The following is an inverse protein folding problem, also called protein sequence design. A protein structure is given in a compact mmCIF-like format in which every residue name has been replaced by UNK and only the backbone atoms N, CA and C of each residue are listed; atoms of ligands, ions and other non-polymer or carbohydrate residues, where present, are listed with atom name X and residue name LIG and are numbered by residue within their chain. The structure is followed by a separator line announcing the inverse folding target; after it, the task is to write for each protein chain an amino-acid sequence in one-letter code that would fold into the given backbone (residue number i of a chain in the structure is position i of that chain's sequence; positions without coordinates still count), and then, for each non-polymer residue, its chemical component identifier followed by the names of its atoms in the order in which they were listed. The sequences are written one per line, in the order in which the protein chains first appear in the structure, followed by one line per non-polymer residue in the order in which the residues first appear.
data_IF_781384988203
#
_entry.id   IF_781384988203
#
_cell.length_a   1.000
_cell.length_b   1.000
_cell.length_c   1.000
_cell.angle_alpha   90.00
_cell.angle_beta   90.00
_cell.angle_gamma   90.00
#
_symmetry.space_group_name_H-M   'P 1'
#
loop_
_entity.id
_entity.type
_entity.pdbx_description
1 polymer ?
#
# COMPACT_ATOMS: atom_id res chain seq x y z
N UNK A 1 -23.93 7.10 18.00
CA UNK A 1 -21.90 6.52 18.69
C UNK A 1 -21.98 7.10 20.11
N UNK A 2 -21.74 6.41 21.02
CA UNK A 2 -21.06 6.66 22.34
C UNK A 2 -19.76 7.64 21.90
N UNK A 3 -19.82 8.25 22.49
CA UNK A 3 -18.28 9.46 22.94
C UNK A 3 -17.22 8.65 23.39
N UNK A 4 -15.66 8.66 22.67
CA UNK A 4 -14.85 7.98 23.47
C UNK A 4 -14.58 9.09 24.72
N UNK A 5 -14.81 8.66 26.06
CA UNK A 5 -13.97 9.06 27.52
C UNK A 5 -12.69 9.03 27.45
N UNK A 6 -12.02 9.83 27.39
CA UNK A 6 -10.43 9.57 27.37
C UNK A 6 -9.69 10.10 28.95
N UNK A 7 -9.37 9.63 29.39
CA UNK A 7 -8.50 9.89 30.41
C UNK A 7 -8.04 11.95 30.30
N UNK A 8 -8.79 12.44 31.59
CA UNK A 8 -8.74 13.91 31.68
C UNK A 8 -7.22 14.63 32.18
N UNK A 9 -6.26 14.30 32.08
CA UNK A 9 -4.88 14.32 32.38
C UNK A 9 -4.25 13.87 32.17
N UNK A 10 -3.46 13.61 30.83
CA UNK A 10 -2.53 12.30 30.31
C UNK A 10 -1.27 13.53 30.28
N UNK A 11 0.17 12.41 30.34
CA UNK A 11 1.19 13.03 29.67
C UNK A 11 1.45 12.19 28.88
N UNK A 12 2.50 12.96 27.74
CA UNK A 12 3.05 12.53 26.44
C UNK A 12 3.50 11.15 26.45
N UNK A 13 3.21 10.20 25.42
CA UNK A 13 3.24 8.92 25.60
C UNK A 13 2.37 7.63 26.47
N UNK A 14 1.64 8.57 26.80
CA UNK A 14 0.47 7.55 27.77
C UNK A 14 -0.67 7.13 26.39
N UNK A 15 -0.70 5.60 26.97
CA UNK A 15 -1.80 5.22 25.62
C UNK A 15 -3.08 4.74 26.61
N UNK A 16 -4.19 4.93 25.55
CA UNK A 16 -5.71 4.21 26.40
C UNK A 16 -5.84 3.42 24.99
N UNK A 17 -6.84 2.32 25.67
CA UNK A 17 -7.57 1.96 24.59
C UNK A 17 -8.65 1.65 24.91
N UNK A 18 -9.45 1.48 23.80
CA UNK A 18 -10.95 1.16 23.52
C UNK A 18 -11.81 -0.04 22.65
N UNK A 19 -11.66 -0.62 23.40
CA UNK A 19 -11.83 -2.08 22.18
C UNK A 19 -10.88 -2.31 21.48
N UNK A 20 -11.18 -2.52 19.89
CA UNK A 20 -9.67 -2.50 18.97
C UNK A 20 -8.97 -1.57 18.70
N UNK A 21 -9.10 -0.69 19.55
CA UNK A 21 -8.29 0.98 19.00
C UNK A 21 -7.40 1.06 20.46
N UNK A 22 -6.28 1.33 20.01
CA UNK A 22 -5.59 1.88 20.83
C UNK A 22 -5.12 3.62 20.48
N UNK A 23 -4.94 4.23 21.50
CA UNK A 23 -4.11 6.18 20.82
C UNK A 23 -3.47 6.17 21.74
N UNK A 24 -2.56 7.39 21.21
CA UNK A 24 -1.15 7.56 22.16
C UNK A 24 -1.21 9.37 22.51
N UNK A 25 -1.27 9.72 23.55
CA UNK A 25 -1.53 11.52 23.58
C UNK A 25 0.07 11.73 22.61
N UNK A 26 0.03 12.66 22.20
CA UNK A 26 1.02 13.10 21.64
C UNK A 26 1.66 14.57 22.54
N UNK A 27 1.15 14.74 23.40
CA UNK A 27 1.12 16.38 24.31
C UNK A 27 -0.17 17.69 23.58
N UNK A 28 -1.07 16.99 22.76
CA UNK A 28 -2.26 18.01 22.62
C UNK A 28 -3.34 16.82 22.21
N UNK A 29 -3.74 16.12 21.79
CA UNK A 29 -4.65 14.89 21.43
C UNK A 29 -3.77 13.82 21.65
N UNK A 30 -5.37 12.99 21.51
CA UNK A 30 -5.54 11.77 21.38
C UNK A 30 -5.35 11.45 20.06
N UNK A 31 -4.26 10.53 19.73
CA UNK A 31 -4.13 9.73 17.95
C UNK A 31 -4.16 8.31 18.16
N UNK A 32 -5.03 7.52 17.29
CA UNK A 32 -5.15 6.43 17.04
C UNK A 32 -3.30 6.01 16.48
N UNK A 33 -3.13 5.10 16.93
CA UNK A 33 -1.54 4.20 17.22
C UNK A 33 -1.78 2.59 16.53
N UNK A 34 -3.05 2.27 16.85
CA UNK A 34 -3.22 0.43 16.39
C UNK A 34 -4.82 0.58 16.44
N UNK A 35 -5.48 -0.08 15.92
CA UNK A 35 -6.40 -1.12 15.25
C UNK A 35 -6.14 -2.49 15.29
N UNK A 36 -6.13 -3.20 16.32
CA UNK A 36 -5.99 -4.55 16.24
C UNK A 36 -7.35 -5.08 15.42
N UNK A 37 -7.52 -5.43 14.44
CA UNK A 37 -8.21 -6.53 14.03
C UNK A 37 -8.15 -7.97 14.06
N UNK A 38 -9.19 -8.23 15.26
CA UNK A 38 -9.60 -9.06 15.10
C UNK A 38 -9.72 -10.03 13.96
N UNK A 39 -9.46 -11.05 13.73
CA UNK A 39 -9.52 -12.10 12.59
C UNK A 39 -10.68 -12.68 13.08
N UNK A 40 -11.38 -12.97 11.99
CA UNK A 40 -12.68 -14.01 12.32
C UNK A 40 -12.63 -15.24 12.75
N UNK A 41 -13.20 -15.66 13.59
CA UNK A 41 -13.61 -16.99 14.63
C UNK A 41 -12.86 -18.06 13.47
N UNK A 42 -12.21 -18.90 13.61
CA UNK A 42 -11.83 -19.93 12.80
C UNK A 42 -13.14 -21.16 12.55
N UNK A 43 -12.95 -21.89 11.79
CA UNK A 43 -14.20 -22.56 11.62
C UNK A 43 -13.82 -23.84 12.93
N UNK A 44 -15.93 -24.13 13.10
CA UNK A 44 -15.89 -25.20 14.27
C UNK A 44 -14.87 -26.36 13.70
N UNK A 45 -13.81 -27.43 14.40
CA UNK A 45 -13.29 -28.58 13.80
C UNK A 45 -14.23 -29.34 13.36
N UNK A 46 -14.05 -30.34 12.83
CA UNK A 46 -14.72 -31.15 12.56
C UNK A 46 -15.10 -32.14 13.41
N UNK A 47 -16.45 -32.88 13.74
CA UNK A 47 -16.59 -33.79 14.84
C UNK A 47 -15.97 -34.71 14.83
N UNK A 48 -15.38 -35.58 16.05
CA UNK A 48 -14.31 -36.67 16.22
C UNK A 48 -15.10 -37.25 15.66
N UNK A 49 -13.95 -38.54 14.70
CA UNK A 49 -14.66 -39.72 14.17
C UNK A 49 -15.01 -40.91 15.60
N UNK A 50 -16.28 -41.31 14.68
CA UNK A 50 -16.97 -41.95 15.68
C UNK A 50 -16.13 -43.44 15.55
N UNK A 51 -16.04 -43.68 17.24
CA UNK A 51 -14.41 -44.92 17.55
C UNK A 51 -15.35 -46.31 16.86
N UNK A 52 -14.69 -46.69 15.55
CA UNK A 52 -15.54 -47.98 15.46
C UNK A 52 -14.59 -49.15 15.76
N UNK A 53 -14.02 -49.13 16.99
CA UNK A 53 -13.43 -50.20 17.59
C UNK A 53 -14.15 -51.00 18.63
N UNK A 54 -14.48 -52.45 17.47
CA UNK A 54 -15.40 -53.63 17.92
C UNK A 54 -14.60 -53.94 19.02
N UNK A 55 -14.50 -54.18 20.02
CA UNK A 55 -14.06 -55.14 20.89
C UNK A 55 -14.29 -56.43 20.85
N UNK A 56 -13.26 -57.48 20.78
CA UNK A 56 -13.33 -58.95 20.40
C UNK A 56 -14.72 -59.38 21.15
N UNK A 57 -15.70 -60.42 20.38
CA UNK A 57 -16.88 -60.85 21.12
C UNK A 57 -16.32 -62.21 22.24
N UNK A 58 -16.72 -61.50 23.39
CA UNK A 58 -16.40 -62.27 24.36
C UNK A 58 -17.46 -63.75 24.36
N UNK A 59 -16.64 -65.09 25.44
CA UNK A 59 -18.23 -65.86 25.18
C UNK A 59 -19.67 -65.52 25.46
N UNK A 60 -20.34 -65.97 24.56
CA UNK A 60 -21.93 -65.94 25.30
C UNK A 60 -22.18 -66.67 26.37
N UNK A 61 -22.68 -65.44 27.27
CA UNK A 61 -23.11 -65.59 28.84
C UNK A 61 -24.44 -65.46 28.98
N UNK A 62 -25.10 -65.82 29.62
CA UNK A 62 -26.86 -65.62 29.89
C UNK A 62 -27.14 -64.55 29.82
N UNK A 63 -28.26 -63.74 28.33
CA UNK A 63 -28.85 -62.71 28.53
C UNK A 63 -29.29 -62.29 29.50
N UNK A 64 -28.65 -60.89 29.97
CA UNK A 64 -29.24 -59.66 30.40
C UNK A 64 -28.54 -58.78 29.92
N UNK A 65 -29.95 -57.96 29.38
CA UNK A 65 -29.41 -56.42 28.41
C UNK A 65 -29.21 -55.54 29.79
N UNK A 66 -28.69 -55.21 30.19
CA UNK A 66 -28.07 -54.09 31.04
C UNK A 66 -27.79 -52.77 30.49
N UNK A 67 -28.33 -51.95 31.20
CA UNK A 67 -29.27 -50.41 31.40
C UNK A 67 -28.05 -49.83 29.79
N UNK A 68 -28.90 -49.11 29.28
CA UNK A 68 -28.26 -48.26 28.35
C UNK A 68 -27.48 -47.17 28.68
N UNK A 69 -26.10 -47.12 28.66
CA UNK A 69 -24.96 -46.16 29.61
C UNK A 69 -26.35 -44.94 29.07
N UNK A 70 -25.66 -43.60 30.05
CA UNK A 70 -26.42 -42.20 29.61
C UNK A 70 -25.72 -41.64 28.25
N UNK A 71 -26.06 -40.91 27.34
CA UNK A 71 -25.66 -39.91 26.73
C UNK A 71 -24.87 -39.06 26.73
N UNK A 72 -23.42 -39.43 26.11
CA UNK A 72 -22.98 -38.16 26.52
C UNK A 72 -23.17 -36.80 26.14
N UNK A 73 -23.22 -35.67 26.92
CA UNK A 73 -24.06 -34.67 26.82
C UNK A 73 -22.21 -33.26 26.55
N UNK A 74 -21.54 -34.18 26.98
CA UNK A 74 -20.05 -33.21 26.69
C UNK A 74 -19.89 -33.00 25.34
N UNK A 75 -19.98 -31.37 25.03
CA UNK A 75 -19.49 -30.76 24.22
C UNK A 75 -17.66 -30.64 23.98
N UNK A 76 -17.64 -31.40 23.21
CA UNK A 76 -16.02 -31.48 23.25
C UNK A 76 -15.49 -29.88 23.28
N UNK A 77 -13.94 -30.17 24.14
CA UNK A 77 -13.60 -28.49 23.65
C UNK A 77 -13.22 -27.46 22.04
N UNK A 78 -13.74 -26.33 22.51
CA UNK A 78 -13.21 -25.70 21.38
C UNK A 78 -12.35 -25.69 20.92
N UNK A 79 -11.83 -26.16 19.88
CA UNK A 79 -10.41 -25.64 18.87
C UNK A 79 -9.92 -24.78 19.27
N UNK A 80 -8.59 -24.67 19.52
CA UNK A 80 -7.56 -23.29 19.89
C UNK A 80 -8.30 -22.32 18.34
N UNK A 81 -8.18 -20.84 18.87
CA UNK A 81 -7.89 -20.14 18.34
C UNK A 81 -6.62 -19.65 17.28
N UNK A 82 -7.45 -19.81 15.69
CA UNK A 82 -6.09 -19.42 14.63
C UNK A 82 -5.27 -18.19 15.01
N UNK A 83 -4.45 -18.55 14.15
CA UNK A 83 -3.33 -17.71 14.71
C UNK A 83 -3.64 -16.10 14.12
N UNK A 84 -3.31 -15.28 15.50
CA UNK A 84 -3.54 -13.93 15.01
C UNK A 84 -2.67 -13.19 13.72
N UNK A 85 -3.52 -12.90 12.45
CA UNK A 85 -2.51 -12.17 11.42
C UNK A 85 -2.05 -11.01 12.56
N UNK A 86 -1.07 -10.56 12.30
CA UNK A 86 0.19 -9.58 12.44
C UNK A 86 -0.06 -8.84 10.92
N UNK A 87 -0.80 -7.61 10.79
CA UNK A 87 -0.50 -7.01 9.71
C UNK A 87 0.88 -6.30 9.96
N UNK A 88 1.68 -5.87 9.61
CA UNK A 88 2.82 -5.40 9.66
C UNK A 88 3.08 -4.16 8.69
N UNK A 89 2.66 -2.93 9.09
CA UNK A 89 3.09 -1.83 7.83
C UNK A 89 4.82 -1.63 8.47
N UNK A 90 5.45 -1.77 6.77
CA UNK A 90 6.62 -0.99 6.52
C UNK A 90 6.73 0.42 6.92
N UNK A 91 7.46 1.23 7.51
CA UNK A 91 8.30 2.65 7.28
C UNK A 91 8.12 2.84 5.91
N UNK A 92 8.09 4.55 5.62
CA UNK A 92 8.67 4.81 4.27
C UNK A 92 9.77 4.84 4.61
N UNK A 93 9.88 4.13 3.03
CA UNK A 93 11.66 4.03 2.99
C UNK A 93 11.71 4.91 1.82
N UNK A 94 12.96 5.82 1.87
CA UNK A 94 13.39 6.81 0.40
C UNK A 94 14.34 6.14 -0.09
N UNK A 95 13.75 6.64 -1.69
CA UNK A 95 14.76 6.43 -2.50
C UNK A 95 14.92 6.99 -3.53
N UNK A 96 16.08 7.30 -4.52
CA UNK A 96 16.52 7.88 -5.44
C UNK A 96 15.68 7.51 -6.60
N UNK A 97 14.67 8.62 -7.25
CA UNK A 97 14.10 7.63 -8.15
C UNK A 97 15.34 8.41 -9.09
N UNK A 98 15.71 7.58 -11.00
CA UNK A 98 15.41 7.82 -12.00
C UNK A 98 15.12 8.64 -12.86
N UNK A 99 15.06 9.77 -13.00
CA UNK A 99 14.58 11.07 -14.56
C UNK A 99 15.48 10.99 -15.11
N UNK A 100 14.87 10.38 -16.17
CA UNK A 100 15.36 10.66 -17.94
C UNK A 100 14.35 11.34 -19.00
N UNK A 101 14.50 11.13 -19.66
CA UNK A 101 14.07 12.27 -20.81
C UNK A 101 14.78 11.51 -22.28
N UNK A 102 13.47 11.38 -23.40
CA UNK A 102 13.81 10.68 -24.38
C UNK A 102 15.05 11.17 -25.49
N UNK A 103 15.17 12.66 -25.38
CA UNK A 103 16.20 13.19 -25.69
C UNK A 103 17.09 13.44 -24.68
N UNK A 104 17.45 14.22 -24.52
CA UNK A 104 18.43 14.86 -23.17
C UNK A 104 17.94 14.38 -21.78
N UNK A 105 18.52 13.81 -21.11
CA UNK A 105 18.47 13.68 -19.93
C UNK A 105 18.46 14.70 -18.90
N UNK A 106 17.23 15.05 -17.84
CA UNK A 106 17.66 16.12 -16.91
C UNK A 106 18.94 16.06 -16.03
N UNK A 107 19.67 17.39 -15.71
CA UNK A 107 21.01 17.52 -14.76
C UNK A 107 20.17 17.66 -13.38
N UNK A 108 20.36 17.32 -12.22
CA UNK A 108 19.41 17.70 -11.03
C UNK A 108 20.36 18.66 -10.04
N UNK A 109 21.99 18.79 -10.92
CA UNK A 109 21.89 20.19 -9.86
C UNK A 109 21.88 20.47 -8.87
N UNK A 110 21.33 21.34 -8.56
CA UNK A 110 20.89 21.83 -6.85
C UNK A 110 19.10 21.32 -6.67
N UNK A 111 18.63 21.21 -7.50
CA UNK A 111 16.70 20.79 -7.89
C UNK A 111 17.17 19.68 -6.42
N UNK A 112 15.51 19.32 -6.03
CA UNK A 112 15.44 18.47 -4.95
C UNK A 112 14.91 17.34 -5.93
N UNK A 113 15.40 15.89 -5.82
CA UNK A 113 14.31 14.58 -6.61
C UNK A 113 14.53 13.44 -5.09
N UNK A 114 13.49 13.39 -4.84
CA UNK A 114 13.01 12.58 -3.93
C UNK A 114 11.94 11.52 -3.88
N UNK A 115 12.02 10.48 -3.90
CA UNK A 115 11.16 9.40 -3.66
C UNK A 115 11.15 8.72 -2.49
N UNK A 116 9.77 8.15 -2.25
CA UNK A 116 9.47 7.10 -0.36
C UNK A 116 8.28 6.06 -1.59
N UNK A 117 8.32 5.32 -0.52
CA UNK A 117 7.38 3.84 -0.70
C UNK A 117 7.29 3.25 0.43
N UNK A 118 6.33 2.52 0.65
CA UNK A 118 5.66 1.74 1.20
C UNK A 118 5.12 0.38 0.92
N UNK A 119 5.49 -0.59 1.08
CA UNK A 119 4.98 -2.44 0.70
C UNK A 119 4.05 -2.56 1.48
N UNK A 120 3.23 -3.06 0.98
CA UNK A 120 2.05 -3.78 1.77
C UNK A 120 1.83 -5.23 1.14
N UNK A 121 2.37 -6.33 1.73
CA UNK A 121 2.77 -7.59 0.60
C UNK A 121 3.49 -7.04 -0.91
N UNK A 122 2.99 -7.50 -1.97
CA UNK A 122 2.84 -7.31 -2.71
C UNK A 122 2.76 -6.08 -3.57
N UNK A 123 1.96 -5.32 -2.77
CA UNK A 123 1.37 -4.23 -3.21
C UNK A 123 2.30 -2.57 -3.09
N UNK A 124 2.78 -1.93 -3.61
CA UNK A 124 3.48 -0.79 -3.04
C UNK A 124 2.83 0.24 -3.89
N UNK A 125 3.00 1.35 -2.64
CA UNK A 125 2.12 2.78 -2.56
C UNK A 125 3.53 4.24 -2.13
N UNK A 126 3.54 4.90 -3.09
CA UNK A 126 4.66 5.51 -3.26
C UNK A 126 4.38 6.73 -3.88
N UNK A 127 5.48 7.51 -3.93
CA UNK A 127 5.35 9.36 -4.20
C UNK A 127 6.93 9.65 -4.58
N UNK A 128 7.26 10.26 -5.82
CA UNK A 128 7.99 11.17 -5.72
C UNK A 128 7.76 12.36 -6.16
N UNK A 129 8.98 13.18 -5.73
CA UNK A 129 8.76 14.50 -5.47
C UNK A 129 10.02 15.64 -5.82
N UNK A 130 9.84 16.49 -6.39
CA UNK A 130 10.79 17.15 -7.48
C UNK A 130 10.35 18.86 -6.56
N UNK A 131 11.38 19.40 -6.96
CA UNK A 131 11.56 20.99 -7.10
C UNK A 131 12.90 21.36 -8.23
N UNK A 132 12.06 21.85 -8.93
CA UNK A 132 13.25 22.40 -9.84
C UNK A 132 14.23 23.54 -9.16
N UNK A 133 15.84 23.35 -9.64
CA UNK A 133 16.57 23.80 -8.99
C UNK A 133 16.93 25.31 -10.00
N UNK A 134 18.18 25.68 -9.84
CA UNK A 134 18.62 26.73 -10.71
C UNK A 134 19.74 26.33 -12.10
N UNK A 135 19.20 27.17 -13.02
CA UNK A 135 20.54 26.82 -14.11
C UNK A 135 22.10 27.09 -13.11
N UNK A 136 22.32 28.22 -12.44
CA UNK A 136 23.64 28.69 -11.70
C UNK A 136 24.03 27.56 -10.70
N UNK A 137 22.98 26.21 -10.58
CA UNK A 137 23.10 25.30 -9.52
C UNK A 137 23.21 24.16 -9.96
N UNK A 138 23.09 24.79 -11.61
CA UNK A 138 23.61 23.25 -12.61
C UNK A 138 22.65 22.41 -12.86
N UNK A 139 20.78 22.20 -12.11
CA UNK A 139 20.26 22.28 -12.36
C UNK A 139 19.64 22.38 -14.19
N UNK A 140 19.36 21.26 -14.89
CA UNK A 140 18.75 21.40 -16.36
C UNK A 140 17.87 20.25 -16.12
N UNK A 141 16.29 20.87 -16.92
CA UNK A 141 15.45 20.10 -16.82
C UNK A 141 15.56 19.08 -18.70
N UNK A 142 16.54 18.64 -19.26
CA UNK A 142 16.66 17.67 -20.03
C UNK A 142 15.29 18.23 -21.39
N UNK A 143 14.85 17.31 -22.39
CA UNK A 143 14.33 18.03 -23.03
C UNK A 143 13.45 16.36 -23.71
N UNK A 144 12.82 16.32 -24.28
CA UNK A 144 11.50 15.37 -24.48
C UNK A 144 10.75 14.97 -23.47
N UNK A 145 9.99 13.20 -23.38
CA UNK A 145 9.38 12.88 -22.69
C UNK A 145 9.88 12.33 -21.19
N UNK A 146 9.19 12.59 -20.23
CA UNK A 146 10.04 12.25 -19.29
C UNK A 146 9.76 10.37 -18.43
N UNK A 147 10.50 9.95 -18.29
CA UNK A 147 10.26 8.51 -17.54
C UNK A 147 10.75 8.80 -16.39
N UNK A 148 10.33 7.78 -15.32
CA UNK A 148 10.56 7.80 -13.88
C UNK A 148 10.97 6.36 -13.65
N UNK A 149 12.19 5.59 -12.80
CA UNK A 149 11.91 4.59 -12.43
C UNK A 149 11.24 4.58 -11.29
N UNK A 150 10.54 3.30 -10.76
CA UNK A 150 10.57 2.76 -9.65
C UNK A 150 11.26 2.29 -8.34
N UNK A 151 10.98 2.10 -7.23
CA UNK A 151 11.96 1.48 -6.19
C UNK A 151 11.71 0.09 -6.73
N UNK A 152 10.89 -0.49 -7.16
CA UNK A 152 11.23 -2.20 -7.72
C UNK A 152 10.09 -2.33 -8.72
N UNK A 153 10.29 -3.51 -9.17
CA UNK A 153 9.74 -3.99 -10.63
C UNK A 153 8.14 -4.02 -10.75
N UNK A 154 7.40 -3.61 -11.60
CA UNK A 154 6.29 -3.83 -11.06
C UNK A 154 5.55 -4.92 -12.47
N UNK A 155 4.32 -5.79 -11.64
CA UNK A 155 3.74 -6.52 -12.30
C UNK A 155 2.72 -5.45 -13.77
N UNK A 156 2.71 -4.99 -14.65
CA UNK A 156 2.48 -4.35 -15.28
C UNK A 156 1.83 -5.09 -17.10
N UNK A 157 1.19 -4.09 -17.71
CA UNK A 157 0.68 -4.03 -18.40
C UNK A 157 1.18 -2.48 -19.46
N UNK A 158 1.14 -2.33 -20.65
CA UNK A 158 1.41 -1.26 -21.31
C UNK A 158 0.09 -0.76 -21.70
N UNK A 159 0.41 0.95 -20.84
CA UNK A 159 -0.64 2.06 -21.21
C UNK A 159 -1.45 1.99 -19.48
N UNK A 160 -1.03 0.55 -18.95
CA UNK A 160 -1.72 0.85 -17.51
C UNK A 160 -1.33 2.02 -16.42
N UNK A 161 -3.00 2.93 -16.07
CA UNK A 161 -2.29 3.66 -15.14
C UNK A 161 -1.79 3.04 -13.72
N UNK A 162 -0.83 3.86 -13.07
CA UNK A 162 -0.30 3.53 -11.85
C UNK A 162 -0.34 4.60 -10.90
N UNK A 163 -0.90 6.17 -11.71
CA UNK A 163 -0.84 7.28 -10.38
C UNK A 163 -1.11 8.24 -11.09
N UNK A 164 -1.56 9.48 -10.51
CA UNK A 164 -1.40 10.50 -10.47
C UNK A 164 -0.47 11.69 -10.63
N UNK A 165 -0.36 12.48 -11.83
CA UNK A 165 1.13 13.58 -11.58
C UNK A 165 0.20 15.21 -11.34
N UNK A 166 0.71 15.78 -10.64
CA UNK A 166 0.65 17.22 -10.24
C UNK A 166 2.06 18.39 -10.87
N UNK A 167 1.71 19.25 -11.71
CA UNK A 167 3.19 20.16 -12.10
C UNK A 167 2.33 21.03 -11.50
N UNK A 168 2.92 22.07 -10.38
CA UNK A 168 2.85 23.19 -10.12
C UNK A 168 3.79 24.36 -10.97
N UNK A 169 3.24 25.35 -11.69
CA UNK A 169 4.18 26.29 -11.88
C UNK A 169 3.99 27.33 -10.88
N UNK A 170 4.97 27.88 -9.55
CA UNK A 170 5.04 28.52 -8.89
C UNK A 170 5.20 29.77 -9.03
N UNK A 171 5.51 30.29 -10.46
CA UNK A 171 5.72 31.70 -10.70
C UNK A 171 3.89 32.17 -11.23
N UNK A 172 3.36 31.44 -11.62
CA UNK A 172 1.98 32.28 -11.79
C UNK A 172 1.06 31.16 -10.28
N UNK A 173 1.34 30.68 -9.86
CA UNK A 173 0.91 29.54 -8.94
C UNK A 173 -0.73 28.60 -9.60
N UNK A 174 -0.39 28.59 -10.74
CA UNK A 174 -1.28 27.42 -11.74
C UNK A 174 -0.87 25.57 -12.09
N UNK A 175 -1.47 24.94 -11.83
CA UNK A 175 -1.69 23.66 -11.35
C UNK A 175 -2.22 22.73 -12.69
N UNK A 176 -1.50 21.50 -13.07
CA UNK A 176 -2.18 20.73 -14.22
C UNK A 176 -2.04 19.74 -13.30
N UNK A 177 -2.81 18.93 -14.03
CA UNK A 177 -3.25 17.31 -13.55
C UNK A 177 -2.80 16.37 -14.95
N UNK A 178 -2.53 15.52 -14.09
CA UNK A 178 -2.20 13.86 -15.56
C UNK A 178 -2.14 12.71 -14.72
N UNK A 179 -1.62 11.89 -15.60
CA UNK A 179 -1.77 10.78 -14.97
C UNK A 179 -0.27 9.85 -15.42
N UNK A 180 -0.11 9.34 -14.58
CA UNK A 180 1.61 8.69 -14.58
C UNK A 180 1.20 6.64 -14.61
N UNK A 181 1.45 6.20 -16.03
CA UNK A 181 1.79 5.14 -16.69
C UNK A 181 2.49 4.28 -16.85
N UNK A 182 2.46 2.92 -17.34
CA UNK A 182 3.21 2.32 -18.13
C UNK A 182 3.61 2.66 -19.23
N UNK A 183 4.73 2.33 -20.30
CA UNK A 183 4.34 2.70 -21.34
C UNK A 183 5.56 1.25 -22.05
N UNK A 184 6.72 1.21 -21.64
CA UNK A 184 7.30 0.06 -21.55
C UNK A 184 7.54 -0.82 -20.91
N UNK A 185 6.50 -1.97 -21.25
CA UNK A 185 6.83 -3.15 -20.77
C UNK A 185 6.94 -4.65 -21.31
N UNK A 186 7.69 -5.23 -20.73
CA UNK A 186 8.82 -6.31 -21.42
C UNK A 186 8.10 -7.43 -20.35
N UNK A 187 7.19 -8.73 -21.15
CA UNK A 187 7.11 -9.80 -20.34
C UNK A 187 6.56 -9.64 -19.15
N UNK A 188 5.19 -8.91 -19.01
CA UNK A 188 4.78 -8.32 -18.42
C UNK A 188 5.11 -7.88 -16.67
N UNK A 189 6.29 -6.80 -16.80
CA UNK A 189 7.17 -6.36 -16.01
C UNK A 189 7.87 -5.44 -16.39
N UNK A 190 7.54 -3.97 -15.50
CA UNK A 190 7.97 -2.84 -15.49
C UNK A 190 8.87 -2.03 -14.57
N UNK A 191 10.00 -1.42 -15.06
CA UNK A 191 10.80 -0.72 -13.72
C UNK A 191 10.45 0.64 -13.95
N UNK A 192 10.21 1.24 -14.70
CA UNK A 192 9.83 3.00 -15.31
C UNK A 192 8.82 3.01 -15.85
N UNK A 193 8.12 4.42 -15.53
CA UNK A 193 6.38 4.78 -16.15
C UNK A 193 7.02 6.51 -16.79
N UNK A 194 5.94 6.93 -17.25
CA UNK A 194 5.85 7.84 -17.69
C UNK A 194 4.55 8.88 -17.20
N UNK A 195 4.31 10.06 -17.31
CA UNK A 195 3.66 10.95 -16.96
C UNK A 195 2.88 11.41 -18.35
N UNK A 196 1.32 11.60 -18.03
CA UNK A 196 0.60 12.15 -19.33
C UNK A 196 -0.57 13.52 -18.70
N UNK A 197 -0.43 14.56 -19.30
CA UNK A 197 -1.27 15.49 -19.20
C UNK A 197 -2.52 15.54 -19.71
N UNK A 198 -3.49 15.52 -18.51
CA UNK A 198 -4.75 15.48 -18.88
C UNK A 198 -5.34 16.98 -19.80
N UNK A 199 -6.04 17.36 -20.38
CA UNK A 199 -6.71 18.29 -21.23
C UNK A 199 -6.34 19.50 -21.60
N UNK A 200 -5.34 19.19 -22.79
CA UNK A 200 -5.20 20.83 -23.33
C UNK A 200 -5.31 20.64 -25.02
N UNK A 201 -5.92 19.38 -25.57
CA UNK A 201 -6.03 19.02 -26.97
C UNK A 201 -7.66 18.76 -27.08
N UNK A 202 -7.98 19.33 -28.25
CA UNK A 202 -9.38 19.09 -28.68
C UNK A 202 -9.82 17.79 -29.37
N UNK A 203 -8.54 16.88 -29.96
CA UNK A 203 -8.65 15.70 -30.19
C UNK A 203 -7.78 14.74 -30.21
N UNK A 204 -8.92 13.55 -29.80
CA UNK A 204 -8.55 12.15 -29.45
C UNK A 204 -8.07 11.93 -27.79
N UNK A 205 -8.24 11.77 -27.31
CA UNK A 205 -8.03 10.33 -25.90
C UNK A 205 -6.51 10.15 -25.65
N UNK A 206 -5.61 10.28 -25.83
CA UNK A 206 -4.30 10.07 -26.27
C UNK A 206 -3.47 11.43 -25.07
N UNK A 207 -3.33 11.46 -23.61
CA UNK A 207 -2.76 11.99 -22.80
C UNK A 207 -1.05 12.15 -23.55
N UNK A 208 -1.20 13.96 -23.62
CA UNK A 208 -0.32 14.17 -23.69
C UNK A 208 1.38 14.03 -23.07
N UNK A 209 2.47 13.22 -23.61
CA UNK A 209 3.72 13.35 -22.80
C UNK A 209 3.89 14.48 -22.09
N UNK A 210 4.16 14.45 -20.77
CA UNK A 210 5.19 15.80 -20.36
C UNK A 210 6.27 15.35 -20.36
N UNK A 211 6.50 16.55 -20.89
CA UNK A 211 7.81 16.95 -21.22
C UNK A 211 8.55 18.38 -20.67
N UNK A 212 9.61 19.20 -21.04
CA UNK A 212 10.15 20.10 -20.41
C UNK A 212 9.53 21.27 -20.48
N UNK A 213 8.32 21.10 -21.66
CA UNK A 213 7.49 22.46 -21.82
C UNK A 213 6.17 22.31 -21.59
N UNK A 214 5.83 20.91 -21.23
CA UNK A 214 4.29 20.44 -21.57
C UNK A 214 4.67 19.67 -19.48
N UNK A 215 3.35 20.28 -18.95
CA UNK A 215 2.60 21.59 -19.47
C UNK A 215 2.66 23.13 -19.40
N UNK A 216 4.12 23.33 -19.03
CA UNK A 216 4.60 24.43 -19.02
C UNK A 216 6.14 24.34 -19.03
N UNK A 217 6.98 25.79 -19.40
CA UNK A 217 8.36 25.53 -19.23
C UNK A 217 9.14 25.15 -17.36
N UNK A 218 9.51 24.23 -17.21
CA UNK A 218 9.78 24.05 -16.30
C UNK A 218 11.23 24.72 -15.73
N UNK A 219 10.68 25.52 -14.57
CA UNK A 219 11.90 26.64 -14.20
C UNK A 219 11.78 26.45 -12.79
N UNK A 220 12.71 27.24 -12.43
CA UNK A 220 13.07 27.27 -10.29
C UNK A 220 11.78 27.41 -10.16
N UNK A 221 12.03 26.48 -8.41
CA UNK A 221 11.35 26.29 -7.42
C UNK A 221 9.51 25.70 -8.28
N UNK A 222 9.69 25.34 -9.01
CA UNK A 222 8.72 24.94 -9.81
C UNK A 222 8.45 23.29 -9.64
N UNK A 223 7.75 22.67 -8.78
CA UNK A 223 7.21 21.60 -8.48
C UNK A 223 6.28 20.48 -9.55
N UNK A 224 7.24 18.83 -8.86
CA UNK A 224 6.44 18.12 -9.45
C UNK A 224 6.31 17.03 -8.55
N UNK A 225 4.53 16.73 -8.49
CA UNK A 225 4.48 15.90 -7.46
C UNK A 225 3.35 14.09 -8.36
N UNK A 226 4.14 13.27 -8.02
CA UNK A 226 3.79 12.22 -8.26
C UNK A 226 3.88 11.15 -7.40
N UNK A 227 2.13 11.18 -7.39
CA UNK A 227 2.06 9.49 -6.66
C UNK A 227 1.72 8.48 -7.18
N UNK A 228 1.70 7.13 -6.67
CA UNK A 228 1.90 5.96 -7.64
C UNK A 228 1.23 4.82 -6.65
N UNK A 229 0.71 3.51 -7.14
CA UNK A 229 0.36 2.84 -6.54
C UNK A 229 0.50 1.51 -7.60
N UNK A 230 0.94 0.23 -7.20
CA UNK A 230 1.23 -0.92 -8.36
C UNK A 230 1.24 -2.31 -7.56
N UNK A 231 1.38 -3.67 -8.05
CA UNK A 231 1.98 -4.38 -7.51
C UNK A 231 3.13 -4.79 -8.25
N UNK A 232 4.37 -4.65 -7.58
CA UNK A 232 5.52 -5.75 -7.38
C UNK A 232 5.41 -6.73 -7.98
N UNK A 233 6.61 -6.94 -8.74
CA UNK A 233 6.92 -8.11 -8.97
C UNK A 233 7.78 -9.02 -8.05
N UNK A 234 7.54 -9.81 -7.32
CA UNK A 234 8.18 -10.37 -6.23
C UNK A 234 8.94 -11.96 -7.01
N UNK A 235 8.99 -11.86 -7.78
CA UNK A 235 10.21 -13.23 -8.71
C UNK A 235 11.39 -12.58 -9.06
#
# INVERSE_FOLDING_TARGET
MAAIDFPSSPTIGDTYTNGINTYEWDGNAWRLVRTSAVGPTGPTGPAGQDSSVTGPIGPTGPEVTGPTGPASTEVGPTGPAGPTGTFSITPWTVYTPAWTASSTNPTIGDASLVGRYVSLGATVVGEISITAGTNAGGFNRGSGRYTFSLPTNAVASSYQPLGQVVFRNEGPGTQFMGTAMFVAVTGGVANTFQCFMHGQVSTIDEGIPATESTPFLIDVNDKILIQFLYEANLT
#
